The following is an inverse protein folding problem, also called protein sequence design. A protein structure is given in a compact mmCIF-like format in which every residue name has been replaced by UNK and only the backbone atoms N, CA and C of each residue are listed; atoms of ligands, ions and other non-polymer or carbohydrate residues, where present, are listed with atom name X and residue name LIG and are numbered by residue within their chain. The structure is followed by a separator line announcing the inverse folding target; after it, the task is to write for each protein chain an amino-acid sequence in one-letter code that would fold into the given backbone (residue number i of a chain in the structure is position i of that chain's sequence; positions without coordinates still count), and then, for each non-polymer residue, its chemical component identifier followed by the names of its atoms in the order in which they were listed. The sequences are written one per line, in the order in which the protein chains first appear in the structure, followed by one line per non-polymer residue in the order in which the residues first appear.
data_IF_061737233048
#
_entry.id   IF_061737233048
#
_cell.length_a   1.000
_cell.length_b   1.000
_cell.length_c   1.000
_cell.angle_alpha   90.00
_cell.angle_beta   90.00
_cell.angle_gamma   90.00
#
_symmetry.space_group_name_H-M   'P 1'
#
loop_
_entity.id
_entity.type
_entity.pdbx_description
1 polymer ?
#
# COMPACT_ATOMS: atom_id res chain seq x y z
N UNK A 1 -58.29 -38.58 49.60
CA UNK A 1 -57.36 -38.10 49.86
C UNK A 1 -56.77 -37.97 48.79
N UNK A 2 -56.89 -36.20 48.30
CA UNK A 2 -56.18 -36.18 47.02
C UNK A 2 -55.22 -35.15 47.20
N UNK A 3 -53.73 -35.55 47.01
CA UNK A 3 -52.90 -34.90 47.42
C UNK A 3 -52.25 -33.94 45.75
N UNK A 4 -52.66 -32.83 45.50
CA UNK A 4 -52.42 -31.44 43.96
C UNK A 4 -50.85 -31.56 44.79
N UNK A 5 -49.68 -31.76 43.63
CA UNK A 5 -48.48 -31.33 43.46
C UNK A 5 -48.54 -29.87 42.95
N UNK A 6 -47.94 -29.27 43.13
CA UNK A 6 -47.77 -27.67 42.58
C UNK A 6 -46.30 -27.79 42.09
N UNK A 7 -46.72 -27.74 41.03
CA UNK A 7 -45.02 -27.47 40.21
C UNK A 7 -44.51 -25.72 39.77
N UNK A 8 -43.21 -25.69 40.40
CA UNK A 8 -43.28 -23.89 40.45
C UNK A 8 -42.60 -23.97 39.10
N UNK A 9 -43.29 -22.95 38.62
CA UNK A 9 -42.71 -22.20 36.90
C UNK A 9 -41.92 -21.08 36.71
N UNK A 10 -40.43 -21.83 36.58
CA UNK A 10 -38.73 -20.69 36.56
C UNK A 10 -39.36 -20.16 35.69
N UNK A 11 -39.47 -18.55 35.64
CA UNK A 11 -39.20 -17.88 34.22
C UNK A 11 -38.62 -17.11 34.34
N UNK A 12 -37.60 -17.94 33.17
CA UNK A 12 -36.08 -17.50 32.51
C UNK A 12 -36.63 -16.10 32.27
N UNK A 13 -36.34 -15.10 32.89
CA UNK A 13 -36.07 -13.58 31.98
C UNK A 13 -34.62 -13.99 31.67
N UNK A 14 -34.73 -14.07 29.76
CA UNK A 14 -33.86 -13.70 29.07
C UNK A 14 -33.25 -12.50 28.65
N UNK A 15 -32.52 -11.86 29.35
CA UNK A 15 -31.80 -10.45 29.16
C UNK A 15 -31.47 -10.29 27.83
N UNK A 16 -32.06 -9.87 26.86
CA UNK A 16 -31.50 -9.61 25.48
C UNK A 16 -30.48 -8.32 25.89
N UNK A 17 -29.28 -8.69 25.44
CA UNK A 17 -28.20 -7.79 25.92
C UNK A 17 -27.90 -7.07 24.07
N UNK A 18 -28.87 -6.10 23.75
CA UNK A 18 -28.59 -5.38 22.52
C UNK A 18 -27.45 -4.53 23.11
N UNK A 19 -26.30 -4.82 22.40
CA UNK A 19 -24.89 -3.95 21.98
C UNK A 19 -25.45 -2.90 20.97
N UNK A 20 -25.97 -2.18 21.54
CA UNK A 20 -25.68 -1.26 21.03
C UNK A 20 -23.98 -0.42 20.74
N UNK A 21 -24.18 -1.09 19.41
CA UNK A 21 -22.77 -0.63 18.44
C UNK A 21 -22.98 0.53 17.82
N UNK A 22 -21.92 1.26 18.29
CA UNK A 22 -21.70 2.29 18.04
C UNK A 22 -21.77 2.45 16.64
N UNK A 23 -22.55 3.50 15.85
CA UNK A 23 -22.29 3.35 14.09
C UNK A 23 -21.31 4.62 14.13
N UNK A 24 -20.14 3.58 13.93
CA UNK A 24 -19.30 4.75 13.72
C UNK A 24 -19.53 5.62 12.45
N UNK A 25 -19.41 6.94 12.47
CA UNK A 25 -19.76 8.05 10.97
C UNK A 25 -18.32 8.80 10.84
N UNK A 26 -18.21 8.62 9.57
CA UNK A 26 -16.82 8.66 8.87
C UNK A 26 -17.60 10.79 8.42
N UNK A 27 -18.37 10.95 8.42
CA UNK A 27 -19.01 12.38 8.59
C UNK A 27 -18.22 13.18 9.89
N UNK A 28 -17.81 12.18 11.28
CA UNK A 28 -17.38 13.24 12.55
C UNK A 28 -15.66 12.87 12.68
N UNK A 29 -15.00 12.27 11.50
CA UNK A 29 -13.56 12.14 11.12
C UNK A 29 -13.00 13.47 10.65
N UNK A 30 -12.35 13.86 11.79
CA UNK A 30 -11.22 14.93 11.14
C UNK A 30 -10.08 14.49 11.19
N UNK A 31 -9.49 15.05 10.27
CA UNK A 31 -7.64 15.20 10.47
C UNK A 31 -7.08 16.56 9.80
N UNK A 32 -5.84 16.47 11.08
CA UNK A 32 -5.00 17.84 10.82
C UNK A 32 -4.09 17.40 10.37
N UNK A 33 -2.99 18.28 9.81
CA UNK A 33 -1.96 18.95 9.08
C UNK A 33 -0.94 18.69 10.57
N UNK A 34 -0.22 17.89 10.41
CA UNK A 34 1.30 17.57 11.67
C UNK A 34 2.61 18.35 11.03
N UNK A 35 2.78 18.01 9.99
CA UNK A 35 3.60 18.57 8.90
C UNK A 35 3.76 18.32 7.37
N UNK A 36 4.31 19.01 6.67
CA UNK A 36 4.82 18.36 5.34
C UNK A 36 5.71 19.25 4.82
N UNK A 37 6.58 18.43 3.81
CA UNK A 37 7.70 19.39 3.03
C UNK A 37 8.27 17.86 2.33
N UNK A 38 9.19 18.32 1.71
CA UNK A 38 10.19 17.22 0.57
C UNK A 38 11.18 16.58 1.11
N UNK A 39 11.25 14.94 0.63
CA UNK A 39 11.93 14.28 1.00
C UNK A 39 13.89 15.22 1.22
N UNK A 40 14.18 15.56 0.00
CA UNK A 40 15.14 16.45 -0.57
C UNK A 40 14.75 17.43 -1.30
N UNK A 41 15.67 18.25 -1.50
CA UNK A 41 15.35 19.48 -2.27
C UNK A 41 16.34 19.84 -3.28
N UNK A 42 17.22 18.96 -3.38
CA UNK A 42 18.45 18.82 -4.12
C UNK A 42 17.95 18.22 -5.54
N UNK A 43 18.79 18.76 -6.92
CA UNK A 43 18.51 18.32 -8.31
C UNK A 43 19.16 17.61 -8.70
N UNK A 44 20.22 16.99 -7.71
CA UNK A 44 20.92 15.72 -8.07
C UNK A 44 20.28 14.41 -8.89
N UNK A 45 18.58 13.89 -8.14
CA UNK A 45 18.04 13.08 -8.59
C UNK A 45 16.95 14.00 -10.15
N UNK A 46 17.51 14.21 -10.98
CA UNK A 46 16.30 14.84 -11.71
C UNK A 46 14.63 14.35 -11.96
N UNK A 47 14.72 13.39 -11.71
CA UNK A 47 13.69 12.96 -11.98
C UNK A 47 13.07 11.15 -11.00
N UNK A 48 12.21 11.86 -10.21
CA UNK A 48 11.85 11.10 -9.39
C UNK A 48 9.96 10.13 -9.25
N UNK A 49 9.81 8.70 -8.77
CA UNK A 49 8.45 8.57 -8.40
C UNK A 49 8.55 7.12 -7.89
N UNK A 50 7.31 6.91 -7.46
CA UNK A 50 7.14 5.71 -7.28
C UNK A 50 7.21 5.39 -5.60
N UNK A 51 7.04 6.54 -4.91
CA UNK A 51 7.76 5.98 -3.38
C UNK A 51 6.76 5.32 -2.55
N UNK A 52 7.42 4.66 -1.28
CA UNK A 52 7.51 4.07 -0.31
C UNK A 52 7.65 4.62 0.80
N UNK A 53 7.24 3.75 2.17
CA UNK A 53 7.43 4.13 3.88
C UNK A 53 7.32 3.17 4.29
N UNK A 54 8.35 3.14 5.61
CA UNK A 54 8.00 1.88 6.86
C UNK A 54 8.23 3.07 7.71
N UNK A 55 8.04 2.65 9.18
CA UNK A 55 8.33 3.12 9.98
C UNK A 55 9.45 2.75 11.08
N UNK A 56 10.11 3.24 11.26
CA UNK A 56 11.63 2.70 12.12
C UNK A 56 11.43 2.89 13.51
N UNK A 57 12.73 2.74 14.46
CA UNK A 57 12.76 2.82 15.65
C UNK A 57 13.18 4.63 16.15
N UNK A 58 13.83 5.22 15.00
CA UNK A 58 13.91 6.56 14.65
C UNK A 58 13.01 7.49 14.12
N UNK A 59 12.34 6.45 13.31
CA UNK A 59 11.27 7.62 12.82
C UNK A 59 10.58 6.98 11.58
N UNK A 60 10.78 7.50 10.13
CA UNK A 60 10.60 6.59 8.95
C UNK A 60 11.59 6.35 8.09
N UNK A 61 11.58 5.58 7.23
CA UNK A 61 12.47 4.81 6.46
C UNK A 61 11.35 5.58 4.99
N UNK A 62 11.97 6.54 4.40
CA UNK A 62 11.21 6.54 2.88
C UNK A 62 12.12 5.44 1.86
N UNK A 63 11.51 5.02 1.00
CA UNK A 63 12.44 4.97 -0.83
C UNK A 63 11.33 5.29 -2.15
N UNK A 64 12.11 5.74 -2.94
CA UNK A 64 11.74 5.81 -4.29
C UNK A 64 12.59 5.61 -5.31
N UNK A 65 12.14 5.48 -6.71
CA UNK A 65 13.24 5.04 -7.96
C UNK A 65 13.25 6.82 -7.94
N UNK A 66 14.86 6.75 -8.60
CA UNK A 66 14.93 8.12 -9.22
C UNK A 66 16.26 7.83 -10.28
N UNK A 67 16.43 9.35 -11.39
CA UNK A 67 17.50 9.20 -12.27
C UNK A 67 17.11 10.24 -12.96
N UNK A 68 17.60 10.18 -14.36
CA UNK A 68 17.37 10.95 -15.43
C UNK A 68 16.03 10.98 -15.72
N UNK A 69 15.14 10.33 -15.78
CA UNK A 69 13.34 10.04 -16.27
C UNK A 69 13.56 8.69 -16.48
N UNK A 70 11.98 8.64 -15.86
CA UNK A 70 11.62 6.68 -16.17
C UNK A 70 11.62 6.46 -16.98
N UNK A 71 12.17 5.19 -16.90
CA UNK A 71 12.84 3.98 -17.72
C UNK A 71 14.25 4.45 -18.53
N UNK A 72 14.52 5.02 -17.69
CA UNK A 72 16.71 5.13 -18.26
C UNK A 72 16.93 4.57 -17.23
N UNK A 73 18.44 3.66 -18.26
CA UNK A 73 18.86 2.94 -17.61
C UNK A 73 20.05 3.55 -15.72
N UNK A 74 20.13 4.58 -15.90
CA UNK A 74 20.30 4.32 -14.86
C UNK A 74 19.41 5.19 -13.99
N UNK A 75 18.09 4.73 -13.80
CA UNK A 75 16.91 4.89 -12.75
C UNK A 75 17.61 3.87 -11.61
N UNK A 76 17.58 3.95 -10.51
CA UNK A 76 17.80 3.36 -9.45
C UNK A 76 17.49 3.72 -8.04
N UNK A 77 17.31 2.98 -7.20
CA UNK A 77 16.39 3.03 -6.23
C UNK A 77 17.43 3.76 -4.92
N UNK A 78 16.67 5.10 -4.17
CA UNK A 78 17.19 5.79 -3.38
C UNK A 78 16.48 5.63 -2.08
N UNK A 79 16.94 5.56 -0.55
CA UNK A 79 16.42 5.83 0.41
C UNK A 79 16.62 7.16 0.94
N UNK A 80 15.59 7.68 1.89
CA UNK A 80 16.34 8.74 2.98
C UNK A 80 15.37 8.06 4.07
N UNK A 81 15.94 8.64 5.53
CA UNK A 81 15.67 8.69 6.87
C UNK A 81 14.91 9.72 7.69
N UNK A 82 13.88 9.72 8.19
CA UNK A 82 13.40 11.04 8.72
C UNK A 82 13.44 10.76 10.28
N UNK A 83 14.16 11.76 11.23
CA UNK A 83 14.25 11.38 12.45
C UNK A 83 12.95 11.89 13.57
N UNK A 84 12.11 12.04 13.00
CA UNK A 84 11.35 13.14 13.42
C UNK A 84 10.91 15.07 13.38
N UNK A 85 12.05 15.26 12.52
CA UNK A 85 12.46 16.74 12.82
C UNK A 85 12.79 16.78 10.67
N UNK A 86 14.04 15.99 10.42
CA UNK A 86 14.31 16.27 9.10
C UNK A 86 14.77 15.01 8.67
N UNK A 87 14.76 15.07 7.02
CA UNK A 87 15.34 13.91 6.35
C UNK A 87 16.74 13.63 6.22
N UNK A 88 16.79 13.02 5.75
CA UNK A 88 19.01 12.40 5.86
C UNK A 88 18.48 12.54 4.38
N UNK A 89 19.77 13.08 3.73
CA UNK A 89 20.28 13.05 2.81
C UNK A 89 20.04 11.82 1.64
N UNK A 90 19.75 11.82 0.27
CA UNK A 90 19.66 10.30 -0.04
C UNK A 90 20.00 9.44 -0.10
N UNK A 91 20.29 8.61 -0.10
CA UNK A 91 21.09 7.29 -0.32
C UNK A 91 21.21 6.37 -1.34
N UNK A 92 21.96 5.74 -2.49
CA UNK A 92 21.40 5.00 -3.04
C UNK A 92 21.63 3.18 -2.63
N UNK A 93 20.38 2.89 -2.52
CA UNK A 93 20.09 1.29 -2.12
C UNK A 93 19.98 0.02 -2.73
N UNK A 94 19.62 0.57 -4.01
CA UNK A 94 19.59 -0.22 -4.96
C UNK A 94 19.72 0.43 -6.67
N UNK A 95 20.45 -0.64 -7.16
CA UNK A 95 20.76 -0.23 -8.81
C UNK A 95 20.13 -1.16 -9.77
N UNK A 96 20.25 -1.33 -11.11
CA UNK A 96 19.82 -2.25 -12.02
C UNK A 96 20.78 -2.66 -12.57
N UNK A 97 22.52 -2.76 -12.46
CA UNK A 97 23.72 -3.42 -12.81
C UNK A 97 23.54 -4.45 -12.64
N UNK A 98 23.24 -5.18 -14.06
CA UNK A 98 23.50 -6.72 -14.49
C UNK A 98 25.20 -7.03 -14.54
N UNK A 99 26.05 -6.13 -15.41
CA UNK A 99 27.05 -6.27 -15.63
C UNK A 99 28.04 -5.24 -15.89
N UNK A 100 29.11 -5.44 -16.22
CA UNK A 100 29.98 -4.48 -16.57
C UNK A 100 29.38 -3.24 -18.07
N UNK A 101 28.98 -4.45 -18.60
CA UNK A 101 28.16 -3.42 -19.71
C UNK A 101 26.84 -3.63 -20.32
N UNK A 102 26.12 -3.37 -19.63
CA UNK A 102 24.23 -3.67 -19.01
C UNK A 102 23.64 -3.51 -17.36
N UNK A 103 23.27 -2.55 -17.94
CA UNK A 103 22.20 -2.01 -16.75
C UNK A 103 20.83 -1.96 -17.18
N UNK A 104 19.83 -2.03 -16.62
CA UNK A 104 18.51 -1.76 -16.52
C UNK A 104 17.87 -0.72 -15.36
N UNK A 105 16.92 -0.33 -15.72
CA UNK A 105 16.22 0.49 -14.92
C UNK A 105 15.59 0.20 -13.36
N UNK A 106 15.69 0.51 -12.51
CA UNK A 106 15.02 -0.12 -10.96
C UNK A 106 13.51 0.62 -11.27
N UNK A 107 12.64 0.11 -10.72
CA UNK A 107 11.17 0.22 -11.06
C UNK A 107 10.08 0.11 -9.08
N UNK A 108 9.63 0.93 -8.77
CA UNK A 108 8.38 0.43 -7.70
C UNK A 108 9.32 -0.13 -6.50
N UNK A 109 9.86 0.64 -5.89
CA UNK A 109 10.55 -0.05 -4.66
C UNK A 109 9.41 0.10 -3.22
N UNK A 110 9.20 -0.91 -2.94
CA UNK A 110 8.23 -1.25 -1.66
C UNK A 110 9.06 -1.92 0.00
N UNK A 111 9.47 -1.05 0.64
CA UNK A 111 9.59 -0.95 2.08
C UNK A 111 8.56 -1.84 3.07
N UNK A 112 8.87 -3.11 3.34
CA UNK A 112 8.03 -3.99 4.66
C UNK A 112 8.90 -4.29 5.65
N UNK A 113 8.19 -4.31 6.81
CA UNK A 113 9.00 -4.83 7.86
C UNK A 113 8.61 -5.93 8.55
N UNK A 114 9.47 -7.00 8.27
CA UNK A 114 9.71 -8.24 8.53
C UNK A 114 9.78 -8.78 9.97
N UNK A 115 8.88 -10.36 9.91
CA UNK A 115 8.58 -10.49 11.53
C UNK A 115 10.28 -10.61 12.12
N UNK A 116 10.63 -10.01 13.13
CA UNK A 116 11.59 -10.40 13.79
C UNK A 116 12.35 -8.57 13.45
N UNK A 117 11.87 -7.49 12.93
CA UNK A 117 12.36 -6.27 12.82
C UNK A 117 13.08 -5.75 11.71
N UNK A 118 13.61 -6.86 10.83
CA UNK A 118 14.34 -6.10 9.65
C UNK A 118 13.18 -5.75 8.65
N UNK A 119 13.58 -4.96 8.02
CA UNK A 119 13.16 -3.91 6.41
C UNK A 119 13.24 -5.48 5.93
N UNK A 120 12.66 -5.29 4.65
CA UNK A 120 12.93 -5.89 3.28
C UNK A 120 12.49 -4.81 2.10
N UNK A 121 13.40 -4.54 1.33
CA UNK A 121 12.94 -3.66 -0.21
C UNK A 121 12.95 -4.28 -0.96
N UNK A 122 11.49 -4.20 -1.47
CA UNK A 122 11.25 -5.09 -3.10
C UNK A 122 11.22 -4.29 -3.81
N UNK A 123 11.92 -4.31 -5.13
CA UNK A 123 12.31 -3.36 -6.15
C UNK A 123 12.33 -4.56 -7.47
N UNK A 124 11.82 -4.01 -8.79
CA UNK A 124 12.04 -4.47 -9.84
C UNK A 124 13.14 -3.55 -10.67
N UNK A 125 13.55 -4.70 -11.66
CA UNK A 125 14.80 -4.25 -12.53
C UNK A 125 14.22 -4.67 -13.49
N UNK A 126 14.95 -4.13 -14.78
CA UNK A 126 14.06 -4.74 -16.37
C UNK A 126 13.71 -3.70 -17.41
N UNK A 127 13.76 -3.90 -18.17
CA UNK A 127 13.45 -2.41 -19.39
C UNK A 127 11.79 -1.91 -19.27
N UNK A 128 11.09 -2.75 -18.97
CA UNK A 128 9.89 -2.62 -19.19
C UNK A 128 9.04 -2.83 -17.75
N UNK A 129 7.69 -2.33 -17.43
CA UNK A 129 7.09 -3.10 -16.36
C UNK A 129 6.37 -4.53 -17.28
N UNK A 130 6.82 -4.83 -18.05
CA UNK A 130 6.10 -6.28 -18.87
C UNK A 130 7.47 -7.09 -19.04
N UNK A 131 8.84 -6.81 -18.91
CA UNK A 131 9.45 -7.37 -19.28
C UNK A 131 10.93 -7.47 -17.76
N UNK A 132 10.09 -6.82 -16.64
CA UNK A 132 11.15 -6.46 -15.31
C UNK A 132 11.18 -8.09 -14.45
N UNK A 133 11.73 -8.58 -13.78
CA UNK A 133 12.00 -9.20 -12.31
C UNK A 133 11.78 -8.74 -11.12
N UNK A 134 12.21 -9.24 -10.31
CA UNK A 134 11.99 -9.24 -9.32
C UNK A 134 13.09 -9.21 -8.41
N UNK A 135 13.65 -8.33 -7.46
CA UNK A 135 14.75 -8.20 -6.47
C UNK A 135 14.15 -7.75 -5.28
N UNK A 136 15.01 -7.98 -4.57
CA UNK A 136 14.91 -7.51 -2.48
C UNK A 136 16.08 -7.69 -2.18
N UNK A 137 16.31 -6.89 -1.06
CA UNK A 137 17.71 -6.67 -0.07
C UNK A 137 17.19 -6.31 1.04
N UNK A 138 17.97 -6.78 2.35
CA UNK A 138 17.24 -6.71 3.96
C UNK A 138 18.22 -6.03 4.61
N UNK A 139 17.80 -5.37 5.41
CA UNK A 139 18.31 -4.37 6.18
C UNK A 139 18.03 -4.85 7.36
N UNK A 140 19.09 -4.76 8.53
CA UNK A 140 19.04 -5.14 10.12
C UNK A 140 19.13 -4.06 10.80
N UNK A 141 19.13 -2.91 9.87
CA UNK A 141 19.65 -1.48 10.95
C UNK A 141 18.68 -0.59 10.51
N UNK A 142 17.68 -0.62 10.36
CA UNK A 142 16.68 0.60 9.78
C UNK A 142 17.00 0.87 8.27
N UNK A 143 17.64 0.41 7.59
CA UNK A 143 17.68 0.87 5.89
C UNK A 143 19.14 1.89 6.47
N UNK A 144 19.91 1.46 7.45
CA UNK A 144 21.31 2.34 6.85
C UNK A 144 22.07 1.54 6.55
N UNK A 145 22.14 0.45 6.61
CA UNK A 145 22.69 -0.71 5.47
C UNK A 145 22.24 -1.72 4.29
N UNK A 146 22.38 -2.07 3.84
CA UNK A 146 21.06 -3.53 3.25
C UNK A 146 22.42 -4.80 2.15
N UNK A 147 21.94 -6.03 2.65
CA UNK A 147 22.25 -7.44 2.30
C UNK A 147 22.81 -6.87 0.38
N UNK A 148 23.49 -7.78 0.08
CA UNK A 148 23.23 -8.11 -1.27
C UNK A 148 22.06 -8.35 -1.83
N UNK A 149 21.93 -7.94 -2.97
CA UNK A 149 20.49 -8.52 -3.77
C UNK A 149 20.41 -9.69 -4.06
N UNK A 150 18.91 -10.13 -3.87
CA UNK A 150 18.26 -11.43 -3.82
C UNK A 150 17.27 -11.58 -4.95
N UNK A 151 17.40 -12.59 -6.10
CA UNK A 151 15.96 -12.48 -7.14
C UNK A 151 14.86 -13.23 -6.38
N UNK A 152 13.62 -12.58 -6.38
CA UNK A 152 12.40 -13.74 -6.01
C UNK A 152 12.76 -14.90 -6.74
N UNK A 153 11.91 -16.35 -6.68
CA UNK A 153 12.05 -16.81 -7.55
C UNK A 153 11.92 -17.24 -8.93
N UNK A 154 12.11 -17.97 -9.83
CA UNK A 154 11.12 -17.60 -11.35
C UNK A 154 9.73 -17.90 -11.30
N UNK A 155 8.85 -16.71 -12.02
CA UNK A 155 7.54 -16.22 -12.00
C UNK A 155 7.20 -15.66 -11.13
N UNK A 156 7.83 -15.06 -9.72
CA UNK A 156 7.47 -14.73 -8.83
C UNK A 156 7.53 -13.01 -8.90
N UNK A 157 6.97 -11.77 -8.81
CA UNK A 157 7.01 -10.56 -8.95
C UNK A 157 7.01 -9.57 -7.25
N UNK A 158 6.54 -10.44 -6.26
CA UNK A 158 6.16 -9.97 -4.77
C UNK A 158 5.36 -8.67 -4.95
N UNK A 159 5.53 -7.99 -4.29
CA UNK A 159 4.52 -6.67 -4.16
C UNK A 159 5.20 -5.56 -5.77
N UNK A 160 4.30 -4.50 -6.08
CA UNK A 160 4.37 -3.97 -7.45
C UNK A 160 4.46 -2.83 -7.00
N UNK A 161 3.77 -2.18 -5.79
CA UNK A 161 3.94 -0.30 -5.52
C UNK A 161 3.65 -0.76 -4.23
N UNK A 162 2.39 -1.41 -3.37
CA UNK A 162 2.25 -1.18 -2.21
C UNK A 162 2.65 -2.11 -1.50
N UNK A 163 2.25 -1.65 -0.24
CA UNK A 163 2.87 -2.30 0.47
C UNK A 163 2.35 -4.28 0.96
N UNK A 164 3.24 -4.96 1.25
CA UNK A 164 2.58 -6.67 2.07
C UNK A 164 2.11 -6.46 3.08
N UNK A 165 0.97 -7.58 3.21
CA UNK A 165 0.86 -7.58 4.42
C UNK A 165 0.90 -9.33 5.53
N UNK A 166 1.33 -8.75 6.67
CA UNK A 166 1.69 -9.88 7.81
C UNK A 166 0.35 -10.80 8.13
N UNK A 167 0.36 -11.75 8.18
CA UNK A 167 -0.78 -12.17 8.54
C UNK A 167 -0.73 -13.34 9.38
N UNK A 168 -1.65 -13.57 9.88
CA UNK A 168 -2.06 -14.42 11.52
C UNK A 168 -1.26 -16.14 10.93
N UNK A 169 -0.59 -16.36 11.55
CA UNK A 169 0.29 -18.19 11.15
C UNK A 169 1.14 -17.43 10.67
N UNK A 170 2.08 -16.51 10.25
CA UNK A 170 3.10 -16.28 9.48
C UNK A 170 3.52 -16.24 8.35
N UNK A 171 2.36 -15.83 7.22
CA UNK A 171 2.33 -16.08 6.01
C UNK A 171 2.39 -14.45 5.87
N UNK A 172 2.74 -14.44 4.46
CA UNK A 172 3.03 -12.58 3.93
C UNK A 172 1.97 -12.67 2.90
N UNK A 173 1.25 -11.86 2.59
CA UNK A 173 0.82 -11.82 1.45
C UNK A 173 1.29 -10.44 0.37
N UNK A 174 1.37 -10.81 -0.43
CA UNK A 174 1.94 -9.59 -1.68
C UNK A 174 0.88 -9.04 -2.59
N UNK A 175 0.57 -7.73 -2.65
CA UNK A 175 -0.43 -6.87 -3.80
C UNK A 175 0.01 -7.34 -4.96
N UNK A 176 -0.47 -8.22 -6.09
CA UNK A 176 0.60 -8.60 -7.40
C UNK A 176 0.20 -7.88 -8.35
N UNK A 177 0.62 -7.63 -9.56
CA UNK A 177 0.19 -7.35 -11.00
C UNK A 177 0.98 -7.69 -12.26
N UNK A 178 0.03 -8.24 -13.01
CA UNK A 178 0.84 -8.40 -14.02
C UNK A 178 0.86 -7.38 -15.37
N UNK A 179 1.32 -6.91 -15.88
CA UNK A 179 1.00 -6.45 -18.07
C UNK A 179 1.36 -7.06 -18.23
N UNK A 180 0.48 -7.76 -19.02
CA UNK A 180 0.95 -8.82 -20.50
C UNK A 180 0.90 -8.02 -21.65
N UNK A 181 -0.06 -7.33 -21.91
CA UNK A 181 0.04 -6.64 -23.29
C UNK A 181 -0.24 -4.77 -22.55
N UNK A 182 -0.58 -3.82 -23.51
CA UNK A 182 -0.93 -2.62 -23.47
C UNK A 182 -2.37 -2.39 -22.20
N UNK A 183 -3.70 -3.81 -23.11
CA UNK A 183 -4.69 -3.75 -23.08
C UNK A 183 -5.14 -4.93 -22.23
N UNK A 184 -4.13 -5.72 -21.64
CA UNK A 184 -4.19 -6.88 -20.90
C UNK A 184 -3.16 -6.69 -19.40
N UNK A 185 -4.11 -6.49 -18.32
CA UNK A 185 -3.57 -5.70 -17.01
C UNK A 185 -4.33 -7.46 -16.34
N UNK A 186 -3.49 -7.09 -15.09
CA UNK A 186 -3.76 -8.59 -13.79
C UNK A 186 -3.46 -8.79 -12.54
N UNK A 187 -4.29 -8.41 -12.23
CA UNK A 187 -4.41 -8.46 -10.37
C UNK A 187 -4.27 -10.08 -9.91
N UNK A 188 -3.39 -10.52 -9.21
CA UNK A 188 -3.36 -11.90 -8.25
C UNK A 188 -2.58 -11.09 -6.81
N UNK A 189 -2.34 -12.01 -6.10
CA UNK A 189 -1.60 -12.31 -5.10
C UNK A 189 -0.88 -13.62 -4.93
N UNK A 190 0.56 -13.07 -4.49
CA UNK A 190 1.43 -13.76 -4.22
C UNK A 190 1.39 -14.10 -2.62
N UNK A 191 1.69 -15.27 -2.21
CA UNK A 191 2.12 -15.28 -0.76
C UNK A 191 3.25 -15.86 -0.52
N UNK A 192 3.80 -16.12 0.74
CA UNK A 192 5.04 -16.85 1.29
C UNK A 192 4.92 -17.36 2.42
N UNK A 193 6.04 -17.66 3.01
CA UNK A 193 6.28 -18.01 4.95
C UNK A 193 7.25 -16.71 4.71
N UNK A 194 6.83 -16.56 6.41
CA UNK A 194 7.64 -15.09 7.17
C UNK A 194 9.14 -14.77 6.52
N UNK A 195 10.00 -16.07 6.41
CA UNK A 195 11.21 -15.86 5.58
C UNK A 195 11.47 -15.88 4.40
N UNK A 196 10.36 -15.44 3.76
CA UNK A 196 10.22 -14.97 2.09
C UNK A 196 10.54 -16.89 1.60
N UNK A 197 10.27 -17.71 1.95
CA UNK A 197 10.25 -19.03 1.24
C UNK A 197 8.91 -19.39 0.88
N UNK A 198 8.63 -20.69 0.00
CA UNK A 198 7.20 -21.12 0.10
C UNK A 198 6.53 -20.21 -0.82
N UNK A 199 7.10 -19.58 -2.12
CA UNK A 199 5.98 -19.08 -2.83
C UNK A 199 4.74 -19.60 -3.51
N UNK A 200 3.85 -19.05 -3.28
CA UNK A 200 2.81 -19.47 -4.59
C UNK A 200 1.93 -18.15 -4.73
N UNK A 201 0.99 -18.38 -5.66
CA UNK A 201 0.30 -17.78 -6.13
C UNK A 201 -1.26 -17.62 -6.25
N UNK A 202 -2.23 -16.82 -5.79
CA UNK A 202 -3.50 -16.96 -5.42
C UNK A 202 -4.04 -15.90 -6.82
N UNK A 203 -5.05 -16.55 -7.52
CA UNK A 203 -5.62 -16.18 -8.68
C UNK A 203 -6.83 -15.38 -8.27
N UNK A 204 -6.77 -13.74 -8.92
CA UNK A 204 -8.37 -13.18 -8.41
C UNK A 204 -8.96 -12.92 -9.60
N UNK A 205 -10.07 -12.98 -10.01
CA UNK A 205 -11.06 -13.06 -10.87
C UNK A 205 -10.74 -11.73 -11.28
N UNK A 206 -10.25 -11.16 -12.28
CA UNK A 206 -10.43 -9.54 -13.01
C UNK A 206 -11.66 -9.15 -13.19
N UNK A 207 -12.64 -10.17 -13.80
CA UNK A 207 -13.91 -9.46 -14.05
C UNK A 207 -13.82 -8.61 -15.37
N UNK A 208 -13.23 -8.78 -16.27
CA UNK A 208 -12.80 -7.67 -17.33
C UNK A 208 -11.82 -6.97 -17.36
N UNK A 209 -12.12 -6.30 -15.79
CA UNK A 209 -11.32 -5.12 -15.72
C UNK A 209 -9.69 -4.81 -16.07
N UNK A 210 -8.88 -3.97 -16.21
CA UNK A 210 -7.58 -3.52 -16.46
C UNK A 210 -6.91 -3.16 -15.14
N UNK A 211 -6.62 -4.23 -14.55
CA UNK A 211 -5.98 -3.44 -13.07
C UNK A 211 -4.83 -3.85 -12.79
N UNK A 212 -4.22 -2.82 -12.26
CA UNK A 212 -3.05 -3.20 -11.30
C UNK A 212 -3.04 -2.67 -9.90
N UNK A 213 -1.77 -2.97 -9.38
CA UNK A 213 -1.08 -2.24 -8.27
C UNK A 213 -1.97 -2.15 -6.91
N UNK A 214 -2.44 -3.63 -6.90
CA UNK A 214 -3.61 -3.52 -5.59
C UNK A 214 -3.11 -3.13 -4.17
N UNK A 215 -4.03 -1.87 -3.42
CA UNK A 215 -3.37 -2.47 -2.15
C UNK A 215 -4.55 -3.41 -1.04
N UNK A 216 -4.15 -3.48 -0.16
CA UNK A 216 -4.69 -4.73 0.43
C UNK A 216 -5.15 -3.93 2.13
N UNK A 217 -6.21 -4.14 2.61
CA UNK A 217 -6.94 -4.03 3.94
C UNK A 217 -7.25 -4.30 4.56
N UNK A 218 -6.83 -5.01 5.97
CA UNK A 218 -7.16 -6.10 6.89
C UNK A 218 -8.08 -5.65 8.02
N UNK A 219 -8.70 -5.92 8.16
CA UNK A 219 -9.68 -5.16 9.79
C UNK A 219 -10.62 -6.96 9.92
N UNK A 220 -10.33 -7.29 11.11
CA UNK A 220 -10.98 -8.37 11.83
C UNK A 220 -10.91 -9.41 11.20
N UNK A 221 -9.98 -9.78 10.12
CA UNK A 221 -9.84 -11.21 9.35
C UNK A 221 -10.61 -10.70 8.34
N UNK A 222 -11.52 -10.11 8.11
CA UNK A 222 -11.43 -9.94 6.30
C UNK A 222 -10.86 -9.08 5.86
N UNK A 223 -10.06 -9.72 4.80
CA UNK A 223 -9.56 -8.74 3.50
C UNK A 223 -10.28 -7.92 2.57
N UNK A 224 -10.09 -6.63 2.42
CA UNK A 224 -10.17 -6.09 1.12
C UNK A 224 -9.05 -5.58 0.13
N UNK A 225 -9.40 -5.43 -1.33
CA UNK A 225 -8.41 -5.11 -1.86
C UNK A 225 -8.64 -3.76 -2.78
N UNK A 226 -8.35 -3.31 -3.22
CA UNK A 226 -8.66 -1.67 -3.81
C UNK A 226 -7.56 -1.77 -4.78
N UNK A 227 -7.79 -1.43 -6.53
CA UNK A 227 -7.05 -1.46 -7.51
C UNK A 227 -6.97 -0.45 -8.34
N UNK A 228 -6.11 0.21 -8.97
CA UNK A 228 -6.55 0.93 -10.21
C UNK A 228 -6.81 0.38 -11.43
N UNK A 229 -7.71 1.01 -11.89
CA UNK A 229 -8.19 0.41 -13.36
C UNK A 229 -7.80 1.33 -14.42
N UNK A 230 -8.22 0.66 -15.76
CA UNK A 230 -8.14 1.60 -17.10
C UNK A 230 -9.42 2.32 -17.46
N UNK A 231 -9.99 2.15 -16.47
CA UNK A 231 -12.02 2.03 -16.71
C UNK A 231 -12.42 3.28 -16.56
N UNK A 232 -11.31 3.81 -15.33
CA UNK A 232 -11.50 5.37 -14.72
C UNK A 232 -12.14 5.47 -13.34
N UNK A 233 -12.26 4.39 -12.72
CA UNK A 233 -12.74 3.63 -11.30
C UNK A 233 -11.77 2.77 -10.79
N UNK A 234 -12.17 2.44 -8.82
CA UNK A 234 -10.85 1.78 -8.48
C UNK A 234 -11.96 0.38 -8.47
N UNK A 235 -11.16 -0.21 -8.94
CA UNK A 235 -11.82 -1.55 -8.65
C UNK A 235 -11.67 -2.79 -7.28
N UNK A 236 -12.58 -3.00 -6.92
CA UNK A 236 -12.71 -3.50 -5.28
C UNK A 236 -12.77 -5.71 -4.99
N UNK A 237 -11.98 -5.72 -4.66
CA UNK A 237 -12.87 -7.03 -3.99
C UNK A 237 -12.32 -7.57 -2.82
N UNK A 238 -12.89 -8.53 -2.42
CA UNK A 238 -12.68 -9.05 -1.07
C UNK A 238 -12.72 -10.46 -0.21
N UNK A 239 -12.05 -10.77 0.65
CA UNK A 239 -11.49 -12.29 0.56
C UNK A 239 -12.02 -12.23 2.08
N UNK A 240 -12.89 -13.64 2.96
CA UNK A 240 -13.58 -13.67 4.30
C UNK A 240 -12.60 -15.01 4.77
N UNK A 241 -11.46 -15.64 4.12
CA UNK A 241 -10.44 -17.02 4.38
C UNK A 241 -8.94 -16.23 4.71
N UNK A 242 -8.57 -15.12 5.40
CA UNK A 242 -7.54 -14.65 5.17
C UNK A 242 -6.60 -14.48 3.66
N UNK A 243 -7.25 -14.06 2.58
CA UNK A 243 -6.45 -14.33 1.76
C UNK A 243 -6.27 -15.62 0.79
N UNK A 244 -7.04 -16.47 1.11
CA UNK A 244 -6.94 -17.87 -0.08
C UNK A 244 -8.03 -17.93 -1.16
N UNK A 245 -8.83 -17.20 -0.85
CA UNK A 245 -10.21 -17.07 -2.09
C UNK A 245 -10.54 -15.60 -2.40
N UNK A 246 -10.78 -15.13 -2.95
CA UNK A 246 -10.99 -13.92 -3.56
C UNK A 246 -12.52 -13.69 -4.42
N UNK A 247 -13.62 -12.75 -3.79
CA UNK A 247 -14.36 -12.23 -4.99
C UNK A 247 -13.75 -12.04 -6.41
N UNK A 248 -14.82 -11.97 -7.55
CA UNK A 248 -14.48 -11.41 -8.59
C UNK A 248 -14.49 -9.67 -8.64
N UNK A 249 -13.84 -8.67 -9.10
CA UNK A 249 -13.24 -7.98 -9.17
C UNK A 249 -14.66 -7.01 -9.77
N UNK A 250 -14.66 -6.07 -9.08
CA UNK A 250 -16.28 -4.70 -9.13
C UNK A 250 -15.91 -3.50 -8.90
N UNK A 251 -16.43 -3.15 -9.51
CA UNK A 251 -16.59 -1.49 -9.30
C UNK A 251 -16.78 -0.81 -7.65
N UNK A 252 -15.98 -0.31 -6.95
CA UNK A 252 -16.15 0.02 -6.19
C UNK A 252 -17.30 1.64 -6.04
N UNK A 253 -17.19 2.44 -7.10
CA UNK A 253 -17.96 3.56 -7.28
C UNK A 253 -16.98 4.49 -6.69
N UNK A 254 -15.64 4.21 -6.79
CA UNK A 254 -14.53 5.50 -6.53
C UNK A 254 -14.11 6.00 -7.89
N UNK A 255 -13.98 7.30 -8.08
CA UNK A 255 -13.53 7.65 -9.46
C UNK A 255 -12.14 7.27 -9.61
N UNK A 256 -10.58 7.48 -10.66
CA UNK A 256 -9.65 6.66 -10.54
C UNK A 256 -9.06 7.15 -12.03
N UNK A 257 -8.19 7.94 -12.10
CA UNK A 257 -7.38 8.59 -13.57
C UNK A 257 -6.46 7.26 -14.12
N UNK A 258 -6.70 6.59 -13.43
CA UNK A 258 -5.76 5.23 -13.96
C UNK A 258 -4.31 5.77 -13.01
N UNK A 259 -4.22 6.34 -11.87
CA UNK A 259 -3.24 6.32 -10.70
C UNK A 259 -2.43 5.43 -9.99
N UNK A 260 -1.52 5.77 -9.26
CA UNK A 260 -1.80 4.83 -8.21
C UNK A 260 -2.34 5.02 -6.77
N UNK A 261 -2.50 3.85 -6.00
CA UNK A 261 -3.63 4.00 -5.09
C UNK A 261 -2.66 3.55 -3.67
N UNK A 262 -2.70 3.76 -2.84
CA UNK A 262 -2.62 3.00 -1.35
C UNK A 262 -3.34 3.17 -0.34
N UNK A 263 -3.73 2.42 0.60
CA UNK A 263 -4.70 2.84 2.04
C UNK A 263 -3.70 1.84 2.90
N UNK A 264 -4.81 2.15 4.47
CA UNK A 264 -4.67 1.58 5.81
C UNK A 264 -5.48 1.36 6.13
N UNK A 265 -5.87 0.73 7.51
CA UNK A 265 -6.48 0.42 8.17
C UNK A 265 -6.21 1.00 9.80
N UNK A 266 -7.02 1.89 10.39
CA UNK A 266 -6.54 2.02 11.57
C UNK A 266 -6.61 1.46 12.29
N UNK A 267 -6.63 1.18 14.05
CA UNK A 267 -7.17 0.17 14.64
C UNK A 267 -8.68 0.51 15.25
N UNK A 268 -8.95 1.63 14.89
CA UNK A 268 -10.16 1.48 15.45
C UNK A 268 -11.41 1.11 14.32
N UNK A 269 -10.62 0.60 12.84
CA UNK A 269 -11.20 0.40 11.59
C UNK A 269 -11.99 0.99 10.59
N UNK A 270 -11.27 2.85 10.76
CA UNK A 270 -11.32 3.73 9.93
C UNK A 270 -9.87 3.02 8.62
N UNK A 271 -11.07 3.20 7.70
CA UNK A 271 -10.16 2.49 6.41
C UNK A 271 -9.79 4.07 6.08
N UNK A 272 -8.26 4.79 5.58
CA UNK A 272 -7.88 5.60 4.88
C UNK A 272 -7.49 5.48 3.38
N UNK A 273 -7.24 6.12 2.24
CA UNK A 273 -7.25 5.53 1.11
C UNK A 273 -6.67 6.64 0.78
N UNK A 274 -5.45 6.48 -0.40
CA UNK A 274 -5.22 7.99 -0.57
C UNK A 274 -5.09 7.67 -1.89
N UNK A 275 -5.43 8.68 -2.94
CA UNK A 275 -5.90 8.55 -4.66
C UNK A 275 -6.01 9.82 -5.27
N UNK A 276 -6.00 9.81 -6.72
CA UNK A 276 -6.15 10.97 -7.77
C UNK A 276 -7.76 11.18 -7.88
N UNK A 277 -8.82 11.44 -7.35
CA UNK A 277 -10.50 10.94 -6.99
C UNK A 277 -10.76 11.60 -8.42
N UNK A 278 -10.43 11.70 -9.84
CA UNK A 278 -10.52 12.73 -10.66
C UNK A 278 -10.67 11.15 -11.83
N UNK A 279 -11.39 11.67 -13.07
CA UNK A 279 -11.13 10.54 -14.32
C UNK A 279 -10.07 11.00 -15.08
N UNK A 280 -9.74 12.44 -15.61
CA UNK A 280 -8.26 12.57 -16.14
C UNK A 280 -7.26 13.55 -15.80
N UNK A 281 -6.17 13.56 -15.89
CA UNK A 281 -4.77 14.69 -15.16
C UNK A 281 -4.63 13.97 -13.92
N UNK A 282 -3.67 14.38 -13.79
CA UNK A 282 -2.94 14.14 -11.42
C UNK A 282 -3.00 14.88 -11.28
N UNK A 283 -3.55 16.63 -11.23
CA UNK A 283 -3.21 17.14 -10.57
C UNK A 283 -4.37 17.54 -8.78
N UNK A 284 -4.85 16.87 -8.72
CA UNK A 284 -5.78 16.45 -7.48
C UNK A 284 -5.07 15.19 -6.76
N UNK A 285 -5.32 15.10 -5.62
CA UNK A 285 -4.60 14.08 -4.69
C UNK A 285 -5.46 13.94 -3.83
N UNK A 286 -5.90 13.25 -2.69
CA UNK A 286 -7.00 13.35 -1.89
C UNK A 286 -6.70 12.18 -1.24
N UNK A 287 -7.21 12.12 0.33
CA UNK A 287 -6.98 11.39 1.20
C UNK A 287 -8.81 11.24 1.38
N UNK A 288 -9.05 9.63 1.67
CA UNK A 288 -10.66 9.38 1.82
C UNK A 288 -10.38 8.84 3.05
N UNK A 289 -11.59 8.50 3.78
CA UNK A 289 -12.08 8.12 4.86
C UNK A 289 -13.29 7.13 4.31
N UNK A 290 -13.24 5.73 5.36
CA UNK A 290 -14.60 4.66 5.46
C UNK A 290 -14.24 4.19 6.74
N UNK A 291 -15.55 3.42 7.44
CA UNK A 291 -15.56 2.79 7.80
C UNK A 291 -15.89 1.47 7.95
N UNK A 292 -16.80 1.53 6.43
CA UNK A 292 -17.54 0.35 6.21
C UNK A 292 -16.81 -0.19 4.45
N UNK A 293 -15.76 0.44 3.82
CA UNK A 293 -15.06 -0.29 2.56
C UNK A 293 -16.41 0.82 1.79
N UNK A 294 -17.43 1.07 1.46
CA UNK A 294 -18.45 1.30 0.85
C UNK A 294 -18.80 2.47 0.75
N UNK A 295 -19.08 3.28 2.10
CA UNK A 295 -19.22 4.90 1.83
C UNK A 295 -17.39 5.64 1.92
N UNK A 296 -17.46 6.27 1.23
CA UNK A 296 -16.43 6.84 1.34
C UNK A 296 -16.44 8.58 1.25
N UNK A 297 -15.53 9.34 2.15
CA UNK A 297 -15.64 9.94 2.24
C UNK A 297 -14.24 11.03 1.82
N UNK A 298 -13.83 12.41 1.39
CA UNK A 298 -12.67 12.92 1.36
C UNK A 298 -12.88 13.86 2.85
N UNK A 299 -11.64 12.99 3.39
CA UNK A 299 -11.18 13.81 4.60
C UNK A 299 -10.29 15.06 4.41
N UNK A 300 -9.14 15.03 3.30
CA UNK A 300 -8.29 15.99 3.01
C UNK A 300 -7.70 15.94 1.61
N UNK A 301 -7.93 17.30 0.84
CA UNK A 301 -7.46 17.20 -0.07
C UNK A 301 -5.60 17.55 0.23
N UNK A 302 -4.77 17.07 -0.29
CA UNK A 302 -3.59 16.74 -0.04
C UNK A 302 -3.12 17.92 -1.31
N UNK A 303 -3.38 17.94 -2.39
CA UNK A 303 -2.81 18.84 -3.25
C UNK A 303 -4.41 19.09 -4.54
N UNK A 304 -4.78 19.79 -4.99
CA UNK A 304 -6.19 20.36 -5.68
C UNK A 304 -5.43 21.86 -6.35
N UNK A 305 -4.11 21.04 -7.80
CA UNK A 305 -3.63 22.22 -8.34
C UNK A 305 -4.77 22.45 -10.00
N UNK A 306 -4.35 23.84 -10.96
CA UNK A 306 -4.84 23.81 -11.72
C UNK A 306 -3.94 22.74 -13.18
N UNK A 307 -2.57 22.64 -12.60
CA UNK A 307 -2.21 21.81 -13.34
C UNK A 307 -0.75 20.85 -12.76
N UNK A 308 -0.40 20.01 -12.71
CA UNK A 308 0.53 19.45 -12.46
C UNK A 308 0.57 17.61 -11.99
N UNK A 309 1.42 17.18 -11.55
CA UNK A 309 1.24 15.56 -11.17
C UNK A 309 1.67 15.19 -10.37
N UNK A 310 0.32 15.09 -9.12
CA UNK A 310 0.62 14.31 -7.83
C UNK A 310 0.09 13.16 -7.77
N UNK A 311 0.63 11.82 -7.41
CA UNK A 311 0.43 10.56 -8.11
C UNK A 311 1.60 10.01 -7.11
N UNK A 312 0.71 8.54 -7.21
CA UNK A 312 1.60 7.24 -6.63
C UNK A 312 1.94 7.30 -5.27
N UNK A 313 1.26 8.10 -4.29
CA UNK A 313 1.11 7.71 -2.95
C UNK A 313 1.44 6.47 -2.22
N UNK A 314 1.90 6.37 -1.24
CA UNK A 314 1.99 5.46 -0.38
C UNK A 314 1.52 6.07 1.08
N UNK A 315 0.73 4.97 2.72
CA UNK A 315 0.66 5.59 3.22
C UNK A 315 0.75 4.70 4.14
N UNK A 316 1.29 4.91 5.59
CA UNK A 316 1.02 4.25 6.75
C UNK A 316 0.90 4.88 8.20
N UNK A 317 0.19 3.96 8.63
CA UNK A 317 -0.04 4.49 10.36
C UNK A 317 0.89 4.18 11.13
N UNK A 318 1.35 4.82 11.62
CA UNK A 318 2.51 4.94 12.67
C UNK A 318 2.06 4.91 14.27
N UNK A 319 3.31 4.01 14.88
CA UNK A 319 3.10 3.60 16.32
C UNK A 319 2.81 4.93 17.47
N UNK A 320 3.17 6.10 16.63
CA UNK A 320 2.65 7.07 18.08
C UNK A 320 0.78 7.72 17.61
N UNK A 321 0.20 7.13 16.81
CA UNK A 321 -0.80 7.15 16.45
C UNK A 321 -1.23 8.68 15.38
N UNK A 322 0.02 8.77 14.38
CA UNK A 322 -0.36 9.66 13.47
C UNK A 322 -0.60 9.06 12.03
N UNK A 323 -0.48 9.21 10.86
CA UNK A 323 -0.36 9.13 9.51
C UNK A 323 0.82 9.77 8.85
N UNK A 324 1.77 8.58 8.04
CA UNK A 324 2.60 9.14 7.01
C UNK A 324 2.24 9.12 5.84
N UNK A 325 2.33 9.69 4.90
CA UNK A 325 1.82 9.83 3.63
C UNK A 325 3.06 10.26 2.88
N UNK A 326 3.32 9.72 1.57
CA UNK A 326 4.10 10.07 0.59
C UNK A 326 4.03 10.29 -0.64
N UNK A 327 4.40 11.02 -1.73
CA UNK A 327 4.01 10.76 -2.84
C UNK A 327 4.50 11.47 -3.82
N UNK A 328 4.69 11.20 -4.84
CA UNK A 328 5.48 12.03 -6.24
C UNK A 328 4.92 13.53 -6.43
N UNK A 329 5.58 14.27 -6.72
CA UNK A 329 5.20 16.06 -6.78
C UNK A 329 5.79 16.08 -8.34
N UNK A 330 5.44 16.43 -9.05
CA UNK A 330 5.61 16.53 -10.50
C UNK A 330 7.08 15.85 -11.37
N UNK A 331 6.91 14.72 -10.70
CA UNK A 331 8.05 13.91 -10.97
C UNK A 331 9.47 14.42 -10.62
N UNK A 332 9.30 15.02 -9.74
CA UNK A 332 10.91 15.87 -9.20
C UNK A 332 11.58 15.79 -8.23
N UNK A 333 10.04 15.67 -7.27
CA UNK A 333 10.26 15.54 -5.45
C UNK A 333 9.35 14.24 -5.13
N UNK A 334 9.93 13.69 -4.24
CA UNK A 334 8.76 13.09 -3.46
C UNK A 334 8.69 14.16 -2.18
N UNK A 335 7.05 13.58 -1.66
CA UNK A 335 6.81 14.82 -0.91
C UNK A 335 6.29 14.11 0.06
N UNK A 336 6.39 14.68 1.42
CA UNK A 336 6.07 13.71 2.88
C UNK A 336 5.42 14.32 3.51
N UNK A 337 3.94 14.14 4.21
CA UNK A 337 2.83 14.93 4.74
C UNK A 337 2.91 13.97 5.91
N UNK A 338 2.82 14.24 7.34
CA UNK A 338 2.11 14.08 8.42
C UNK A 338 1.10 14.10 8.88
N UNK A 339 -0.08 13.48 9.53
CA UNK A 339 -1.08 13.64 9.44
C UNK A 339 -1.52 12.93 11.09
N UNK A 340 -2.35 13.92 11.92
CA UNK A 340 -3.11 13.25 13.14
C UNK A 340 -4.54 13.48 12.68
N UNK A 341 -5.52 12.55 13.81
CA UNK A 341 -6.90 12.67 13.93
C UNK A 341 -7.66 13.16 15.03
#
# INVERSE_FOLDING_TARGET
MSSRWIIPILSAFLTLYTSCREVRNVEKVSVQLVSEGFIYESDAIPSCHASTLVETEGGVLAAWFGGSYESHPDVSIYCASFDGQTWSEPVLAADGVVSDTLRYPCWNPVLFRLEGGSIALFYKVGPSPREWWAEYKVSTDDGLTWSDSAALPDGFLGPIKNKPLAMPGGKILYPTSIEYTPDNWKVHIERSEKDLSGWEKITVDNNGFNAIQPTLLLYKGRLEMLCRTREGVIAEAASADLGQSWTALQDSGLENNNSGIDGVVLDDGLRLLVCNPIKEGRNKLALLGSYDGMQWRTLLLLEDQPSGEFSYPAIIALGDGTVGITYTYNRKRIKFVRLER
#
